data_IF_762730421840
#
_entry.id   IF_762730421840
#
_cell.length_a   1.000
_cell.length_b   1.000
_cell.length_c   1.000
_cell.angle_alpha   90.00
_cell.angle_beta   90.00
_cell.angle_gamma   90.00
#
_symmetry.space_group_name_H-M   'P 1'
#
loop_
_entity.id
_entity.type
_entity.pdbx_description
1 polymer ?
#
# COMPACT_ATOMS: atom_id res chain seq x y z
N UNK A 1 -23.82 -38.56 12.99
CA UNK A 1 -23.09 -37.03 14.15
C UNK A 1 -21.86 -36.88 13.35
N UNK A 2 -20.77 -37.53 13.07
CA UNK A 2 -20.02 -36.44 12.43
C UNK A 2 -20.09 -35.92 11.33
N UNK A 3 -20.91 -36.37 10.32
CA UNK A 3 -20.90 -35.54 9.59
C UNK A 3 -21.60 -34.08 9.63
N UNK A 4 -22.41 -34.09 10.80
CA UNK A 4 -22.49 -32.62 10.85
C UNK A 4 -21.52 -32.12 12.02
N UNK A 5 -20.89 -32.56 12.41
CA UNK A 5 -19.32 -31.86 13.51
C UNK A 5 -18.53 -31.29 12.14
N UNK A 6 -18.27 -32.23 11.13
CA UNK A 6 -17.30 -31.84 9.90
C UNK A 6 -18.06 -30.96 9.18
N UNK A 7 -18.94 -30.59 9.13
CA UNK A 7 -19.70 -29.12 8.47
C UNK A 7 -19.69 -27.99 9.25
N UNK A 8 -20.20 -28.23 10.18
CA UNK A 8 -19.76 -27.02 11.47
C UNK A 8 -18.68 -26.40 11.50
N UNK A 9 -17.60 -27.26 11.66
CA UNK A 9 -15.72 -26.91 11.56
C UNK A 9 -15.63 -26.15 10.25
N UNK A 10 -16.40 -26.77 9.23
CA UNK A 10 -15.99 -25.82 7.65
C UNK A 10 -16.68 -24.61 7.91
N UNK A 11 -16.98 -24.28 8.43
CA UNK A 11 -18.05 -23.06 8.15
C UNK A 11 -17.61 -21.81 9.06
N UNK A 12 -17.19 -23.04 10.32
CA UNK A 12 -16.08 -21.82 11.48
C UNK A 12 -15.36 -21.50 10.79
N UNK A 13 -14.29 -21.63 10.10
CA UNK A 13 -12.96 -21.66 9.05
C UNK A 13 -13.43 -21.01 8.43
N UNK A 14 -14.66 -20.91 7.54
CA UNK A 14 -14.70 -20.09 6.43
C UNK A 14 -15.31 -18.87 6.68
N UNK A 15 -15.89 -18.63 8.15
CA UNK A 15 -16.26 -17.12 9.25
C UNK A 15 -14.98 -16.74 9.32
N UNK A 16 -13.89 -17.43 9.86
CA UNK A 16 -12.91 -16.24 10.14
C UNK A 16 -11.62 -16.00 9.14
N UNK A 17 -11.87 -16.40 8.14
CA UNK A 17 -10.80 -15.73 6.76
C UNK A 17 -11.72 -13.88 6.16
N UNK A 18 -12.83 -14.19 6.45
CA UNK A 18 -13.53 -12.72 6.13
C UNK A 18 -13.08 -11.65 6.85
N UNK A 19 -12.33 -11.30 8.09
CA UNK A 19 -11.38 -10.13 8.32
C UNK A 19 -10.45 -9.79 7.83
N UNK A 20 -10.20 -9.84 6.72
CA UNK A 20 -8.69 -9.04 6.51
C UNK A 20 -9.33 -7.40 6.96
N UNK A 21 -8.59 -6.64 7.45
CA UNK A 21 -8.65 -5.65 7.74
C UNK A 21 -7.47 -5.04 6.75
N UNK A 22 -7.69 -4.72 5.74
CA UNK A 22 -6.41 -3.89 5.15
C UNK A 22 -6.11 -2.94 5.65
N UNK A 23 -4.72 -3.15 6.18
CA UNK A 23 -3.61 -1.80 6.36
C UNK A 23 -3.68 -0.82 5.54
N UNK A 24 -3.74 0.58 5.56
CA UNK A 24 -2.87 1.31 4.88
C UNK A 24 -1.43 1.58 5.15
N UNK A 25 -0.99 1.59 3.75
CA UNK A 25 0.57 1.30 3.50
C UNK A 25 0.95 2.79 3.13
N UNK A 26 1.28 2.79 4.53
CA UNK A 26 1.91 4.55 4.46
C UNK A 26 3.56 4.74 4.40
N UNK A 27 3.58 5.87 3.56
CA UNK A 27 4.90 6.29 2.88
C UNK A 27 5.49 7.93 3.46
N UNK A 28 6.30 8.05 3.98
CA UNK A 28 7.11 9.09 4.21
C UNK A 28 7.88 9.56 2.79
N UNK A 29 7.80 10.74 2.13
CA UNK A 29 8.92 11.41 1.31
C UNK A 29 9.30 12.81 1.90
N UNK A 30 11.16 12.07 2.15
CA UNK A 30 11.46 13.18 2.70
C UNK A 30 12.35 14.19 1.83
N UNK A 31 11.65 15.48 2.07
CA UNK A 31 12.58 16.59 0.99
C UNK A 31 12.83 17.95 1.92
N UNK A 32 13.99 18.90 1.00
CA UNK A 32 14.46 19.92 1.41
C UNK A 32 13.60 20.69 2.39
N UNK A 33 12.29 20.63 1.44
CA UNK A 33 11.21 21.88 2.55
C UNK A 33 9.89 21.00 3.31
N UNK A 34 10.36 19.75 3.63
CA UNK A 34 9.54 18.84 4.91
C UNK A 34 9.41 17.30 4.32
N UNK A 35 8.68 16.77 5.50
CA UNK A 35 8.61 15.52 5.15
C UNK A 35 6.59 15.52 4.40
N UNK A 36 6.50 15.01 3.92
CA UNK A 36 5.06 14.33 2.83
C UNK A 36 5.04 13.03 3.12
N UNK A 37 3.36 12.67 3.53
CA UNK A 37 3.27 11.52 4.25
C UNK A 37 2.01 10.96 2.66
N UNK A 38 2.15 9.95 2.36
CA UNK A 38 1.31 9.47 1.43
C UNK A 38 0.30 7.95 1.80
N UNK A 39 -0.59 7.71 1.48
CA UNK A 39 -1.37 6.08 1.56
C UNK A 39 -0.87 6.05 0.11
N UNK A 40 -0.16 4.50 0.46
CA UNK A 40 -0.79 3.26 -1.16
C UNK A 40 -1.60 2.44 -1.07
N UNK A 41 -2.87 2.98 -1.98
CA UNK A 41 -3.86 2.01 -1.91
C UNK A 41 -4.04 0.39 -2.30
N UNK A 42 -4.80 -0.60 -2.05
CA UNK A 42 -4.66 -1.62 -2.67
C UNK A 42 -5.39 -2.32 -4.10
N UNK A 43 -6.16 -0.51 -4.71
CA UNK A 43 -7.02 -0.99 -5.73
C UNK A 43 -5.55 -0.89 -6.97
N UNK A 44 -4.31 -0.38 -6.61
CA UNK A 44 -3.79 -0.41 -7.61
C UNK A 44 -2.25 -1.19 -7.18
N UNK A 45 -2.85 -2.58 -7.34
CA UNK A 45 -1.51 -3.79 -6.47
C UNK A 45 0.03 -3.64 -7.48
N UNK A 46 -0.19 -3.74 -8.35
CA UNK A 46 1.20 -3.67 -9.41
C UNK A 46 2.31 -2.31 -8.47
N UNK A 47 1.27 -1.17 -9.44
CA UNK A 47 1.91 0.12 -9.30
C UNK A 47 2.74 0.38 -7.98
N UNK A 48 2.01 -0.14 -6.64
CA UNK A 48 2.04 -0.30 -5.05
C UNK A 48 2.98 -1.00 -4.62
N UNK A 49 3.48 -2.15 -5.35
CA UNK A 49 4.69 -3.31 -5.25
C UNK A 49 5.48 -2.37 -6.28
N UNK A 50 5.94 -2.15 -7.46
CA UNK A 50 7.13 -1.08 -7.74
C UNK A 50 7.00 -0.10 -7.13
N UNK A 51 6.60 1.22 -6.70
CA UNK A 51 6.78 1.77 -5.58
C UNK A 51 7.30 1.76 -4.18
N UNK A 52 7.11 0.96 -3.69
CA UNK A 52 7.48 0.34 -2.59
C UNK A 52 8.85 -0.35 -2.94
N UNK A 53 9.13 -1.14 -4.11
CA UNK A 53 10.41 -1.63 -4.60
C UNK A 53 11.47 -1.20 -4.64
N UNK A 54 11.26 0.04 -5.19
CA UNK A 54 12.10 1.53 -5.91
C UNK A 54 12.28 2.28 -4.65
N UNK A 55 11.60 2.45 -3.65
CA UNK A 55 11.83 3.51 -3.02
C UNK A 55 12.92 2.37 -1.40
N UNK A 56 12.35 1.17 -1.51
CA UNK A 56 13.30 0.34 -0.75
C UNK A 56 14.74 0.01 -1.24
N UNK A 57 14.85 0.36 -2.67
CA UNK A 57 16.02 0.46 -3.67
C UNK A 57 16.45 2.01 -3.31
N UNK A 58 16.33 2.23 -2.44
CA UNK A 58 16.87 4.35 -2.56
C UNK A 58 16.71 4.93 -3.84
N UNK A 59 16.01 4.40 -5.02
CA UNK A 59 15.89 4.78 -6.00
C UNK A 59 15.13 6.44 -6.68
N UNK A 60 15.00 7.14 -5.40
CA UNK A 60 14.01 7.84 -4.94
C UNK A 60 15.13 9.07 -4.64
N UNK A 61 15.94 8.77 -3.65
CA UNK A 61 17.20 9.46 -2.83
C UNK A 61 17.74 9.90 -3.82
N UNK A 62 17.39 11.50 -3.50
CA UNK A 62 18.64 12.53 -3.95
C UNK A 62 18.02 12.75 -5.56
N UNK A 63 16.59 12.45 -5.89
CA UNK A 63 15.68 12.93 -6.84
C UNK A 63 15.42 14.21 -6.87
N UNK A 64 14.91 14.47 -7.86
CA UNK A 64 14.33 16.34 -8.07
C UNK A 64 12.73 16.35 -8.77
N UNK A 65 12.25 16.84 -8.05
CA UNK A 65 11.00 16.93 -8.68
C UNK A 65 11.09 18.23 -9.92
N UNK A 66 11.56 17.45 -11.14
CA UNK A 66 12.14 18.16 -12.30
C UNK A 66 10.86 19.12 -13.08
N UNK A 67 9.58 18.58 -12.94
CA UNK A 67 8.59 19.71 -13.43
C UNK A 67 7.41 20.19 -12.03
N UNK A 68 7.32 21.34 -12.10
CA UNK A 68 6.17 21.63 -11.14
C UNK A 68 5.65 23.05 -11.88
N UNK A 69 4.24 22.28 -11.48
CA UNK A 69 3.04 23.49 -12.35
C UNK A 69 2.11 24.11 -11.30
N UNK A 70 1.84 25.09 -11.52
CA UNK A 70 1.29 26.15 -10.39
C UNK A 70 -0.34 25.76 -10.01
N UNK A 71 -0.78 25.27 -8.99
CA UNK A 71 -2.12 24.52 -8.92
C UNK A 71 -2.60 23.51 -9.72
N UNK A 72 -1.62 23.13 -10.48
CA UNK A 72 -2.01 21.17 -11.11
C UNK A 72 -1.18 20.47 -10.42
N UNK A 73 -0.01 20.25 -10.22
CA UNK A 73 0.88 19.24 -9.83
C UNK A 73 2.59 19.21 -9.40
N UNK A 74 3.00 18.29 -8.71
CA UNK A 74 4.46 18.37 -8.71
C UNK A 74 4.67 16.88 -9.70
N UNK A 75 5.98 16.75 -10.09
CA UNK A 75 6.20 15.46 -10.95
C UNK A 75 7.74 15.24 -10.47
N UNK A 76 8.13 14.05 -10.54
CA UNK A 76 9.56 13.48 -10.10
C UNK A 76 9.21 11.96 -9.64
N UNK A 77 10.79 11.21 -8.91
CA UNK A 77 10.55 10.21 -9.13
C UNK A 77 11.75 9.88 -10.37
#
# INVERSE_FOLDING_TARGET
MNKLISVLAIVTIALATSCAQNKDYVVTIKTQYGDMVAVLYDETPQHKANFIKLAKEHYFDSTLFHRVIQDFMIQGG
#
